data_IF_991685009639
#
_entry.id   IF_991685009639
#
_cell.length_a   1.000
_cell.length_b   1.000
_cell.length_c   1.000
_cell.angle_alpha   90.00
_cell.angle_beta   90.00
_cell.angle_gamma   90.00
#
_symmetry.space_group_name_H-M   'P 1'
#
loop_
_entity.id
_entity.type
_entity.pdbx_description
1 polymer ?
#
# COMPACT_ATOMS: atom_id res chain seq x y z
N UNK A 1 2.02 23.08 -14.10
CA UNK A 1 2.18 23.66 -14.74
C UNK A 1 2.56 22.30 -16.24
N UNK A 2 2.69 23.27 -17.30
CA UNK A 2 2.74 22.55 -18.79
C UNK A 2 4.12 23.03 -18.92
N UNK A 3 5.21 21.87 -19.41
CA UNK A 3 6.50 21.80 -20.15
C UNK A 3 6.21 22.03 -21.46
N UNK A 4 6.69 22.85 -22.72
CA UNK A 4 6.85 22.43 -23.83
C UNK A 4 8.25 22.94 -24.50
N UNK A 5 8.90 22.39 -25.18
CA UNK A 5 10.24 22.50 -25.58
C UNK A 5 10.06 22.58 -27.13
N UNK A 6 11.17 23.46 -27.55
CA UNK A 6 11.56 23.11 -28.79
C UNK A 6 13.11 23.37 -28.73
N UNK A 7 14.13 22.42 -29.73
CA UNK A 7 15.78 22.13 -29.57
C UNK A 7 15.68 21.89 -30.70
N UNK A 8 17.21 21.74 -31.40
CA UNK A 8 17.91 21.47 -32.42
C UNK A 8 19.31 20.54 -31.59
N UNK A 9 19.31 19.00 -32.29
CA UNK A 9 20.08 18.50 -32.01
C UNK A 9 20.93 17.87 -33.48
N UNK A 10 22.60 17.31 -33.43
CA UNK A 10 22.86 16.97 -34.33
C UNK A 10 23.31 15.55 -34.15
N UNK A 11 23.03 14.94 -35.21
CA UNK A 11 23.20 13.19 -35.12
C UNK A 11 23.84 12.97 -36.19
N UNK A 12 24.82 11.76 -36.18
CA UNK A 12 25.44 11.70 -37.86
C UNK A 12 25.79 12.73 -38.62
N UNK A 13 26.12 14.01 -38.23
CA UNK A 13 26.24 15.05 -38.69
C UNK A 13 25.39 15.69 -39.84
N UNK A 14 24.01 15.24 -39.39
CA UNK A 14 22.94 15.56 -39.82
C UNK A 14 22.14 16.66 -38.46
N UNK A 15 21.55 18.10 -38.81
CA UNK A 15 20.97 18.54 -37.51
C UNK A 15 19.37 18.31 -37.91
N UNK A 16 18.53 17.95 -36.78
CA UNK A 16 17.28 17.63 -37.00
C UNK A 16 16.80 18.83 -35.09
N UNK A 17 15.93 19.13 -36.24
CA UNK A 17 14.69 20.21 -35.14
C UNK A 17 13.52 19.62 -34.74
N UNK A 18 13.62 19.79 -33.16
CA UNK A 18 12.17 19.35 -32.16
C UNK A 18 11.37 20.58 -32.11
N UNK A 19 10.21 20.53 -32.70
CA UNK A 19 9.30 21.65 -32.43
C UNK A 19 9.85 22.97 -33.55
N UNK A 20 9.24 24.17 -33.30
CA UNK A 20 9.58 25.44 -34.00
C UNK A 20 10.16 26.51 -33.23
N UNK A 21 11.29 27.14 -33.45
CA UNK A 21 11.48 28.44 -32.42
C UNK A 21 10.64 29.77 -33.01
N UNK A 22 10.43 30.18 -32.06
CA UNK A 22 9.29 31.46 -32.45
C UNK A 22 10.43 32.61 -33.50
N UNK A 23 12.09 32.26 -33.45
CA UNK A 23 12.64 32.81 -34.75
C UNK A 23 12.52 32.29 -36.11
N UNK A 24 11.94 31.47 -35.82
CA UNK A 24 11.65 30.43 -37.21
C UNK A 24 9.97 31.79 -38.17
N UNK A 25 10.55 33.16 -38.09
CA UNK A 25 9.54 33.31 -38.78
C UNK A 25 8.86 33.03 -40.34
N UNK A 26 7.69 32.62 -40.14
CA UNK A 26 7.06 31.95 -41.01
C UNK A 26 6.39 33.00 -41.71
N UNK A 27 5.60 33.23 -42.86
CA UNK A 27 4.85 34.32 -43.64
C UNK A 27 3.38 33.56 -43.47
N UNK A 28 2.83 32.51 -42.47
CA UNK A 28 2.05 32.24 -41.93
C UNK A 28 1.54 32.63 -40.92
N UNK A 29 0.07 33.07 -41.05
CA UNK A 29 -0.87 33.86 -40.56
C UNK A 29 -1.16 33.03 -39.51
N UNK A 30 -0.80 31.95 -38.94
CA UNK A 30 -1.25 31.09 -37.17
C UNK A 30 -0.08 31.95 -36.27
N UNK A 31 -0.45 32.47 -35.05
CA UNK A 31 0.23 33.17 -33.85
C UNK A 31 0.69 32.34 -33.16
N UNK A 32 0.72 31.07 -33.93
CA UNK A 32 0.45 29.53 -32.92
C UNK A 32 2.20 29.04 -33.39
N UNK A 33 3.45 28.77 -32.41
CA UNK A 33 4.55 27.26 -32.43
C UNK A 33 3.92 26.43 -32.15
N UNK A 34 4.69 25.06 -32.77
CA UNK A 34 4.48 24.05 -32.42
C UNK A 34 5.51 23.74 -31.50
N UNK A 35 5.85 23.23 -30.30
CA UNK A 35 6.29 22.72 -29.21
C UNK A 35 5.96 21.28 -29.07
N UNK A 36 7.27 20.62 -28.62
CA UNK A 36 7.31 19.33 -28.07
C UNK A 36 6.82 19.31 -26.57
N UNK A 37 5.19 18.29 -26.46
CA UNK A 37 5.12 18.33 -24.85
C UNK A 37 5.92 17.17 -24.15
N UNK A 38 6.52 17.72 -22.81
CA UNK A 38 7.24 16.96 -22.21
C UNK A 38 6.25 16.76 -21.07
N UNK A 39 5.54 17.88 -20.63
CA UNK A 39 4.62 17.40 -19.26
C UNK A 39 3.23 18.15 -19.31
N UNK A 40 2.32 17.48 -19.71
CA UNK A 40 0.91 18.27 -19.15
C UNK A 40 0.36 18.55 -18.20
N UNK A 41 -0.64 18.96 -17.63
CA UNK A 41 -1.68 19.22 -16.57
C UNK A 41 -2.26 17.97 -16.18
N UNK A 42 -2.43 16.78 -16.59
CA UNK A 42 -3.34 15.70 -16.31
C UNK A 42 -2.01 14.58 -16.88
N UNK A 43 -1.36 13.79 -15.93
CA UNK A 43 -0.41 12.76 -16.31
C UNK A 43 -0.93 11.08 -16.42
N UNK A 44 -1.34 10.87 -17.37
CA UNK A 44 -2.07 9.59 -17.53
C UNK A 44 -1.27 8.34 -17.96
N UNK A 45 -0.96 7.27 -17.82
CA UNK A 45 -0.45 5.78 -18.57
C UNK A 45 -0.21 6.13 -20.03
N UNK A 46 -1.54 6.52 -20.59
CA UNK A 46 -1.87 6.16 -21.92
C UNK A 46 -1.73 7.95 -22.62
N UNK A 47 -0.89 8.67 -22.42
CA UNK A 47 -0.51 9.64 -22.58
C UNK A 47 1.61 9.13 -23.22
N UNK A 48 1.60 10.19 -24.22
CA UNK A 48 3.19 10.20 -24.85
C UNK A 48 3.99 10.28 -24.33
N UNK A 49 4.34 11.13 -23.24
CA UNK A 49 4.79 11.87 -22.49
C UNK A 49 5.34 11.34 -21.05
N UNK A 50 4.47 10.61 -20.89
CA UNK A 50 4.49 9.05 -19.40
C UNK A 50 5.98 8.88 -19.25
N UNK A 51 6.44 8.11 -20.44
CA UNK A 51 7.17 7.18 -20.32
C UNK A 51 8.71 8.33 -19.96
N UNK A 52 8.75 9.73 -20.08
CA UNK A 52 9.37 10.89 -19.46
C UNK A 52 9.68 11.24 -18.32
N UNK A 53 8.62 10.57 -17.17
CA UNK A 53 8.59 10.98 -16.34
C UNK A 53 9.88 10.23 -15.20
N UNK A 54 10.61 10.72 -14.50
CA UNK A 54 11.08 9.89 -13.70
C UNK A 54 10.71 9.42 -12.62
N UNK A 55 11.38 7.99 -12.72
CA UNK A 55 10.36 7.28 -11.67
C UNK A 55 11.13 6.55 -10.94
N UNK A 56 12.28 7.28 -11.38
CA UNK A 56 13.67 6.28 -10.28
C UNK A 56 14.34 7.29 -9.32
N UNK A 57 13.72 8.45 -8.98
CA UNK A 57 13.40 9.79 -7.46
C UNK A 57 12.46 9.23 -6.86
N UNK A 58 13.59 9.49 -5.67
CA UNK A 58 12.81 9.96 -4.15
C UNK A 58 12.86 10.48 -3.48
N UNK A 59 12.22 11.26 -2.92
CA UNK A 59 12.22 12.73 -1.93
C UNK A 59 12.54 11.89 -0.45
N UNK A 60 13.07 12.01 -0.04
CA UNK A 60 13.50 12.37 1.37
C UNK A 60 12.45 13.10 2.54
N UNK A 61 12.06 14.31 1.87
CA UNK A 61 11.46 14.81 3.01
C UNK A 61 12.35 16.34 3.01
N UNK A 62 14.03 16.16 3.34
CA UNK A 62 14.20 17.18 3.79
C UNK A 62 15.81 17.63 2.63
N UNK A 63 15.77 18.58 3.26
CA UNK A 63 17.10 19.54 2.18
C UNK A 63 18.90 19.61 2.73
N UNK A 64 19.38 19.51 1.86
CA UNK A 64 20.82 20.13 2.44
C UNK A 64 20.87 18.85 3.21
N UNK A 65 20.93 18.09 2.91
CA UNK A 65 21.45 16.40 3.20
C UNK A 65 22.90 16.45 3.22
N UNK A 66 23.58 16.19 4.55
CA UNK A 66 24.61 15.96 4.30
C UNK A 66 25.45 14.17 4.38
N UNK A 67 26.70 14.30 3.68
CA UNK A 67 27.36 12.99 3.44
C UNK A 67 27.84 11.93 5.07
N UNK A 68 27.90 13.58 6.31
CA UNK A 68 28.41 12.58 7.50
C UNK A 68 26.78 11.31 7.66
N UNK A 69 27.55 10.23 8.43
CA UNK A 69 26.41 9.64 9.03
C UNK A 69 24.93 9.44 7.99
N UNK A 70 25.17 9.68 6.96
CA UNK A 70 24.04 9.35 6.25
C UNK A 70 23.84 7.69 5.75
N UNK A 71 22.74 7.19 5.92
CA UNK A 71 22.75 5.77 6.11
C UNK A 71 21.52 5.52 5.35
N UNK A 72 21.15 4.83 4.35
CA UNK A 72 19.87 4.25 3.58
C UNK A 72 19.81 2.75 3.40
N UNK A 73 18.83 2.13 3.71
CA UNK A 73 18.24 0.77 3.38
C UNK A 73 17.25 0.64 2.51
N UNK A 74 16.95 -0.54 1.63
CA UNK A 74 16.14 -1.01 0.70
C UNK A 74 16.27 -2.29 1.30
N UNK A 75 14.50 -2.29 2.03
CA UNK A 75 14.26 -3.61 2.50
C UNK A 75 12.72 -4.11 1.62
N UNK A 76 12.44 -5.28 1.77
CA UNK A 76 11.60 -6.05 1.03
C UNK A 76 10.96 -7.05 2.31
N UNK A 77 9.33 -6.86 2.50
CA UNK A 77 8.44 -7.05 3.44
C UNK A 77 8.18 -8.94 3.24
N UNK A 78 8.89 -9.62 3.64
CA UNK A 78 8.83 -11.18 3.45
C UNK A 78 7.69 -11.69 3.68
N UNK A 79 7.22 -12.93 2.84
CA UNK A 79 5.80 -12.96 2.90
C UNK A 79 5.71 -14.06 3.69
N UNK A 80 6.39 -14.79 3.80
CA UNK A 80 6.67 -15.61 4.96
C UNK A 80 6.71 -15.65 6.54
N UNK A 81 7.32 -14.71 7.02
CA UNK A 81 7.17 -14.21 8.31
C UNK A 81 6.73 -12.35 8.92
N UNK A 82 6.07 -11.56 7.38
CA UNK A 82 6.03 -10.30 7.44
C UNK A 82 6.85 -9.23 8.28
N UNK A 83 8.27 -9.91 8.05
CA UNK A 83 9.20 -9.00 8.73
C UNK A 83 10.07 -8.25 7.32
N UNK A 84 10.45 -6.99 7.46
CA UNK A 84 11.21 -6.51 6.67
C UNK A 84 12.61 -6.84 6.60
N UNK A 85 12.93 -7.22 5.91
CA UNK A 85 14.67 -7.79 5.15
C UNK A 85 15.09 -7.54 4.18
N UNK A 86 16.14 -7.54 4.23
CA UNK A 86 17.39 -6.36 3.24
C UNK A 86 17.69 -7.16 2.04
N UNK A 87 17.47 -8.68 1.64
CA UNK A 87 17.63 -9.52 0.93
C UNK A 87 16.04 -9.92 0.03
N UNK A 88 16.19 -10.43 -1.04
CA UNK A 88 15.20 -11.37 -1.86
C UNK A 88 15.10 -12.97 -1.23
N UNK A 89 14.31 -13.87 -0.71
CA UNK A 89 14.42 -14.79 -0.16
C UNK A 89 14.82 -15.61 -1.45
N UNK A 90 14.22 -15.78 -2.71
CA UNK A 90 14.52 -16.47 -3.71
C UNK A 90 14.63 -15.59 -4.85
N UNK A 91 15.00 -16.54 -6.22
CA UNK A 91 15.63 -15.85 -7.27
C UNK A 91 16.93 -16.07 -7.94
N UNK A 92 17.53 -15.46 -8.53
CA UNK A 92 18.74 -15.44 -9.15
C UNK A 92 19.69 -14.86 -8.08
N UNK A 93 19.14 -13.71 -7.66
CA UNK A 93 19.48 -12.71 -6.66
C UNK A 93 19.75 -12.58 -5.11
N UNK A 94 19.23 -13.96 -5.08
CA UNK A 94 18.96 -14.48 -3.81
C UNK A 94 19.54 -14.12 -2.47
N UNK A 95 19.39 -13.99 -1.14
CA UNK A 95 20.34 -13.63 -0.26
C UNK A 95 21.13 -12.38 -0.46
N UNK A 96 21.42 -11.97 -1.85
CA UNK A 96 22.00 -10.34 -2.04
C UNK A 96 21.35 -9.49 -1.29
N UNK A 97 22.31 -8.50 -0.61
CA UNK A 97 21.72 -7.25 -0.18
C UNK A 97 20.94 -6.26 -1.47
N UNK A 98 19.64 -6.08 -0.78
CA UNK A 98 19.22 -5.16 -2.13
C UNK A 98 19.64 -4.30 -2.80
N UNK A 99 19.99 -3.16 -2.01
CA UNK A 99 20.77 -2.16 -2.06
C UNK A 99 22.27 -2.03 -3.27
N UNK A 100 22.69 -3.54 -3.08
CA UNK A 100 23.29 -3.96 -3.79
C UNK A 100 22.56 -4.52 -5.52
N UNK A 101 21.63 -5.19 -5.60
CA UNK A 101 20.84 -5.67 -6.33
C UNK A 101 20.67 -4.56 -7.22
N UNK A 102 20.13 -3.33 -7.00
CA UNK A 102 19.43 -2.28 -7.39
C UNK A 102 20.37 -1.13 -7.55
N UNK A 103 21.92 -1.55 -7.49
CA UNK A 103 22.82 -0.53 -7.80
C UNK A 103 23.13 0.46 -7.21
N UNK A 104 22.80 0.83 -6.09
CA UNK A 104 23.17 1.83 -5.06
C UNK A 104 24.25 1.33 -3.92
N UNK A 105 24.87 0.60 -4.94
CA UNK A 105 26.31 -0.35 -3.41
C UNK A 105 27.55 -0.61 -4.58
N UNK A 106 28.27 -0.22 -5.35
CA UNK A 106 29.13 -0.29 -6.14
C UNK A 106 30.88 0.04 -5.52
N UNK A 107 30.81 0.95 -4.73
CA UNK A 107 32.13 1.96 -4.08
C UNK A 107 31.85 1.31 -2.75
N UNK A 108 33.72 1.56 -1.85
CA UNK A 108 33.68 0.93 -1.03
C UNK A 108 33.99 2.48 -0.47
N UNK A 109 33.99 2.35 0.78
CA UNK A 109 33.92 3.88 1.52
C UNK A 109 35.43 4.52 1.38
N UNK A 110 36.51 4.66 0.37
CA UNK A 110 37.06 5.14 -0.31
C UNK A 110 36.99 5.30 -1.61
N UNK A 111 35.96 5.20 -2.55
CA UNK A 111 35.37 5.51 -3.39
C UNK A 111 36.18 4.48 -4.59
N UNK A 112 36.74 3.23 -4.12
CA UNK A 112 37.30 2.18 -4.78
C UNK A 112 35.75 1.31 -5.61
N UNK A 113 35.77 0.35 -6.68
CA UNK A 113 35.01 -0.23 -7.18
C UNK A 113 34.57 -1.76 -6.68
N UNK A 114 34.53 -1.09 -4.87
CA UNK A 114 34.40 -2.49 -4.45
C UNK A 114 33.03 -2.33 -3.27
N UNK A 115 32.23 -3.12 -3.63
CA UNK A 115 30.89 -3.00 -2.77
C UNK A 115 31.38 -3.14 -1.33
N UNK A 116 30.42 -2.63 -0.49
CA UNK A 116 30.66 -2.77 0.67
C UNK A 116 29.30 -3.14 1.54
N UNK A 117 28.80 -2.72 1.03
CA UNK A 117 27.40 -3.57 2.02
C UNK A 117 26.63 -1.70 2.45
N UNK A 118 26.99 -0.62 1.84
CA UNK A 118 26.47 0.43 2.27
C UNK A 118 26.00 1.50 1.21
N UNK A 119 25.05 2.23 0.95
CA UNK A 119 24.57 3.38 0.53
C UNK A 119 25.74 4.51 -0.19
N UNK A 120 26.14 4.34 -1.82
CA UNK A 120 27.19 5.10 -2.05
C UNK A 120 26.89 6.75 -2.26
N UNK A 121 27.02 7.38 -1.01
CA UNK A 121 26.89 8.99 -1.26
C UNK A 121 27.45 9.95 -2.29
N UNK A 122 27.08 9.81 -3.74
CA UNK A 122 27.45 10.52 -4.48
C UNK A 122 26.36 11.45 -4.75
N UNK A 123 26.74 12.80 -4.58
CA UNK A 123 26.26 13.75 -5.17
C UNK A 123 25.78 14.13 -6.67
N UNK A 124 24.42 14.23 -7.25
CA UNK A 124 24.13 14.64 -8.83
C UNK A 124 23.77 12.96 -9.14
N UNK A 125 24.51 11.76 -8.57
CA UNK A 125 24.31 10.58 -9.35
C UNK A 125 23.48 9.32 -8.29
N UNK A 126 23.53 9.30 -6.94
CA UNK A 126 22.79 8.73 -6.54
C UNK A 126 21.65 9.43 -5.00
N UNK A 127 22.15 10.76 -5.25
CA UNK A 127 21.57 11.17 -4.01
C UNK A 127 21.52 12.86 -4.89
N UNK A 128 20.50 13.95 -4.89
CA UNK A 128 20.70 15.09 -4.99
C UNK A 128 20.77 15.78 -3.63
N UNK A 129 21.74 15.84 -2.81
CA UNK A 129 22.11 16.41 -1.30
C UNK A 129 21.31 17.68 -1.78
N UNK A 130 21.63 18.68 -2.13
CA UNK A 130 20.21 19.81 -1.83
C UNK A 130 19.03 19.99 -1.83
N UNK A 131 18.35 18.96 -2.53
CA UNK A 131 16.84 18.95 -2.60
C UNK A 131 16.67 17.34 -1.81
N UNK A 132 17.41 16.72 -1.26
CA UNK A 132 17.07 15.73 -0.39
C UNK A 132 16.50 14.34 -1.70
N UNK A 133 16.99 13.91 -2.20
CA UNK A 133 16.31 13.00 -3.50
C UNK A 133 17.39 12.22 -3.67
N UNK A 134 16.88 10.80 -3.31
CA UNK A 134 17.48 9.46 -3.73
C UNK A 134 17.40 9.12 -5.31
N UNK A 135 18.02 9.39 -6.07
CA UNK A 135 18.19 8.62 -7.59
C UNK A 135 18.93 7.48 -7.59
N UNK A 136 18.01 6.54 -8.13
CA UNK A 136 18.79 4.88 -8.53
C UNK A 136 18.92 5.11 -9.97
N UNK A 137 20.52 4.61 -10.37
CA UNK A 137 20.60 4.58 -11.77
C UNK A 137 20.31 3.59 -13.01
N UNK A 138 18.78 3.74 -12.40
CA UNK A 138 18.24 3.14 -13.98
C UNK A 138 16.89 3.43 -13.85
N UNK A 139 15.99 3.16 -14.59
CA UNK A 139 14.64 3.90 -15.00
C UNK A 139 13.35 2.96 -14.16
N UNK A 140 13.44 1.80 -13.82
CA UNK A 140 12.63 1.37 -13.09
C UNK A 140 13.37 0.03 -12.30
N UNK A 141 13.69 0.96 -11.45
CA UNK A 141 14.22 0.06 -10.14
C UNK A 141 13.85 -1.59 -9.43
N UNK A 142 12.58 -0.89 -9.21
CA UNK A 142 11.90 -2.31 -8.91
C UNK A 142 10.74 -2.70 -9.69
N UNK A 143 11.09 -2.45 -11.04
CA UNK A 143 10.29 -3.17 -12.15
C UNK A 143 11.80 -3.82 -13.46
N UNK A 144 11.54 -3.36 -14.71
CA UNK A 144 12.61 -4.38 -15.19
C UNK A 144 13.68 -4.00 -14.71
N UNK A 145 14.41 -3.61 -14.06
CA UNK A 145 15.80 -3.55 -13.77
C UNK A 145 16.02 -4.94 -12.70
N UNK A 146 15.14 -5.08 -11.86
CA UNK A 146 14.39 -6.15 -11.07
C UNK A 146 14.34 -7.37 -11.63
N UNK A 147 13.59 -7.32 -12.29
CA UNK A 147 13.36 -8.61 -13.71
C UNK A 147 14.38 -9.28 -13.68
N UNK A 148 15.12 -8.30 -14.40
CA UNK A 148 16.81 -8.69 -14.78
C UNK A 148 17.69 -9.83 -13.69
N UNK A 149 17.76 -8.97 -13.15
CA UNK A 149 18.35 -9.31 -11.43
C UNK A 149 17.44 -11.15 -10.60
N UNK A 150 16.21 -11.12 -10.69
CA UNK A 150 15.88 -11.95 -9.79
C UNK A 150 15.45 -13.14 -10.85
N UNK A 151 15.04 -12.54 -11.85
CA UNK A 151 14.80 -14.10 -13.31
C UNK A 151 13.22 -13.69 -13.29
N UNK A 152 13.06 -14.36 -14.79
CA UNK A 152 11.82 -14.18 -15.12
C UNK A 152 10.96 -15.42 -14.10
N UNK A 153 11.06 -16.43 -13.26
CA UNK A 153 10.64 -17.08 -12.90
C UNK A 153 10.01 -16.82 -11.75
N UNK A 154 10.56 -15.32 -11.08
CA UNK A 154 9.93 -15.04 -10.04
C UNK A 154 10.27 -13.42 -9.80
N UNK A 155 9.61 -13.25 -11.41
CA UNK A 155 9.18 -11.66 -11.29
C UNK A 155 7.89 -11.37 -11.27
N UNK A 156 6.72 -12.84 -11.35
CA UNK A 156 5.26 -12.23 -10.67
C UNK A 156 5.12 -11.96 -9.49
N UNK A 157 6.13 -12.78 -8.66
CA UNK A 157 6.24 -12.28 -7.18
C UNK A 157 6.44 -10.98 -6.47
N UNK A 158 7.90 -10.44 -7.25
CA UNK A 158 8.98 -9.54 -6.58
C UNK A 158 9.01 -8.13 -7.41
N UNK A 159 8.38 -8.22 -9.07
CA UNK A 159 8.58 -7.29 -9.81
C UNK A 159 7.12 -6.34 -9.73
N UNK A 160 7.59 -5.09 -9.06
CA UNK A 160 6.40 -4.40 -9.27
C UNK A 160 6.08 -3.24 -10.08
N UNK A 161 6.00 -3.77 -11.66
CA UNK A 161 5.93 -3.58 -12.83
C UNK A 161 5.08 -2.24 -13.00
N UNK A 162 3.99 -2.49 -12.39
CA UNK A 162 2.53 -1.32 -12.06
C UNK A 162 2.88 0.15 -11.27
N UNK A 163 3.95 -0.18 -10.61
CA UNK A 163 4.50 1.06 -10.20
C UNK A 163 4.98 2.74 -11.16
N UNK A 164 5.18 1.45 -12.26
CA UNK A 164 5.83 2.52 -13.55
C UNK A 164 4.66 2.76 -14.79
N UNK A 165 4.04 1.29 -14.51
CA UNK A 165 2.23 1.35 -15.93
C UNK A 165 1.42 1.74 -15.28
N UNK A 166 1.22 1.99 -13.98
CA UNK A 166 -0.01 2.98 -13.77
C UNK A 166 0.00 4.14 -12.76
N UNK A 167 -0.93 4.71 -12.80
CA UNK A 167 -1.17 5.77 -11.79
C UNK A 167 -0.47 5.54 -10.13
N UNK A 168 -0.10 6.75 -8.85
CA UNK A 168 -0.19 6.41 -8.10
C UNK A 168 -0.73 5.44 -7.18
N UNK A 169 -2.08 6.25 -7.43
CA UNK A 169 -3.57 5.55 -6.95
C UNK A 169 -3.38 4.44 -7.12
N UNK A 170 -3.15 3.85 -8.26
CA UNK A 170 -3.37 2.37 -8.43
C UNK A 170 -2.35 1.46 -8.08
N UNK A 171 -1.39 1.80 -8.03
CA UNK A 171 -0.31 0.76 -8.20
C UNK A 171 -0.01 1.07 -6.16
N UNK A 172 -0.82 1.97 -5.40
CA UNK A 172 -0.67 1.93 -3.80
C UNK A 172 -1.81 0.78 -3.30
N UNK A 173 -2.98 0.39 -4.25
CA UNK A 173 -4.33 -0.25 -4.29
C UNK A 173 -3.39 -1.82 -4.68
N UNK A 174 -1.94 -2.29 -5.16
CA UNK A 174 -1.70 -3.44 -5.35
C UNK A 174 -1.01 -3.81 -3.85
N UNK A 175 -1.25 -4.12 -2.60
CA UNK A 175 -0.78 -4.51 -1.20
C UNK A 175 0.16 -5.52 -1.44
N UNK A 176 -0.16 -6.57 -2.29
CA UNK A 176 0.72 -7.63 -2.70
C UNK A 176 2.21 -7.79 -3.08
N UNK A 177 2.49 -6.38 -3.99
CA UNK A 177 3.33 -5.93 -4.44
C UNK A 177 3.83 -4.53 -4.03
N UNK A 178 3.64 -4.06 -2.80
CA UNK A 178 4.06 -3.01 -2.82
C UNK A 178 4.62 -2.81 -1.28
N UNK A 179 5.95 -3.71 -1.13
CA UNK A 179 6.47 -4.84 -0.13
C UNK A 179 8.17 -4.20 0.22
N UNK A 180 8.21 -3.11 -0.58
CA UNK A 180 9.32 -2.41 -0.75
C UNK A 180 9.52 -1.30 0.37
N UNK A 181 10.47 -1.21 1.01
CA UNK A 181 10.58 0.07 2.05
C UNK A 181 12.07 0.51 1.98
N UNK A 182 12.38 1.89 1.66
CA UNK A 182 13.10 2.60 1.60
C UNK A 182 13.13 3.43 3.42
N UNK A 183 14.79 2.84 3.58
CA UNK A 183 14.61 3.35 5.27
C UNK A 183 15.94 3.96 5.44
N UNK A 184 16.82 4.33 6.51
CA UNK A 184 17.56 5.17 6.74
C UNK A 184 17.55 6.04 7.78
N UNK A 185 18.89 7.09 7.39
CA UNK A 185 19.63 7.92 8.79
C UNK A 185 19.58 8.98 7.92
N UNK A 186 19.39 10.23 8.25
CA UNK A 186 20.37 11.37 7.50
C UNK A 186 20.11 12.99 8.65
N UNK A 187 21.38 13.52 7.97
CA UNK A 187 21.56 14.79 8.74
C UNK A 187 21.26 15.93 7.70
N UNK A 188 20.41 16.76 8.06
CA UNK A 188 19.91 17.67 7.02
C UNK A 188 20.94 18.94 8.18
N UNK A 189 20.15 20.13 7.25
CA UNK A 189 20.92 21.72 7.92
C UNK A 189 19.63 22.17 8.12
N UNK A 190 18.41 22.24 7.72
CA UNK A 190 17.13 22.29 8.28
C UNK A 190 16.71 21.10 9.68
N UNK A 191 17.41 20.92 9.97
CA UNK A 191 17.40 20.12 11.27
C UNK A 191 16.29 20.22 11.84
N UNK A 192 15.47 21.32 12.17
CA UNK A 192 14.38 21.43 12.92
C UNK A 192 13.18 21.09 12.62
N UNK A 193 12.79 20.80 11.04
CA UNK A 193 11.44 20.38 10.58
C UNK A 193 11.51 19.00 9.31
N UNK A 194 10.90 18.16 10.22
CA UNK A 194 10.31 16.82 9.49
C UNK A 194 9.52 16.31 8.93
N UNK A 195 9.38 16.23 7.29
CA UNK A 195 8.60 16.00 7.03
C UNK A 195 8.17 14.35 7.14
N UNK A 196 6.78 13.98 7.07
CA UNK A 196 6.41 12.90 8.15
C UNK A 196 5.38 11.83 6.48
N UNK A 197 5.92 12.59 5.23
CA UNK A 197 5.27 12.45 4.08
C UNK A 197 3.66 11.89 3.77
N UNK A 198 3.02 12.54 4.81
CA UNK A 198 1.50 12.16 5.06
C UNK A 198 1.15 13.24 5.41
N UNK A 199 -0.28 13.42 4.87
CA UNK A 199 -1.16 14.84 5.30
C UNK A 199 -2.34 14.41 6.02
N UNK A 200 -2.89 15.35 7.14
CA UNK A 200 -4.39 14.95 7.48
C UNK A 200 -3.40 13.90 8.61
N UNK A 201 -2.90 13.75 9.28
CA UNK A 201 -2.35 13.04 10.37
C UNK A 201 -2.89 12.92 11.50
N UNK A 202 -3.57 12.17 11.90
CA UNK A 202 -4.46 11.54 13.27
C UNK A 202 -3.53 12.34 14.18
N UNK A 203 -4.41 12.85 15.27
CA UNK A 203 -3.82 13.90 15.96
C UNK A 203 -3.44 13.10 17.38
N UNK A 204 -2.52 13.07 18.06
CA UNK A 204 -1.82 12.19 18.87
C UNK A 204 -1.86 10.86 18.58
N UNK A 205 -1.48 10.77 17.53
CA UNK A 205 -0.50 9.21 16.37
C UNK A 205 0.89 9.56 16.34
N UNK A 206 1.17 10.65 16.42
CA UNK A 206 3.05 10.84 16.27
C UNK A 206 3.93 10.78 17.09
N UNK A 207 4.64 10.17 17.53
CA UNK A 207 5.39 9.83 18.74
C UNK A 207 7.24 10.32 17.39
N UNK A 208 7.21 11.14 18.92
CA UNK A 208 8.85 11.51 18.52
C UNK A 208 9.95 10.43 19.40
N UNK A 209 10.97 10.27 19.19
CA UNK A 209 12.14 9.97 20.05
C UNK A 209 13.09 10.02 19.38
N UNK A 210 14.19 10.81 20.05
CA UNK A 210 15.87 11.20 20.32
C UNK A 210 16.41 10.07 21.21
N UNK A 211 17.69 9.86 20.04
CA UNK A 211 18.83 8.96 21.10
C UNK A 211 17.83 7.64 21.63
N UNK A 212 16.69 6.96 21.84
CA UNK A 212 16.11 6.09 21.96
C UNK A 212 15.17 6.90 23.29
N UNK A 213 15.36 8.16 23.85
CA UNK A 213 14.26 8.86 24.87
C UNK A 213 12.89 8.96 23.87
N UNK A 214 11.74 9.16 24.44
CA UNK A 214 10.53 10.14 23.63
C UNK A 214 10.78 11.16 24.59
N UNK A 215 10.18 12.15 23.69
CA UNK A 215 9.92 13.35 23.54
C UNK A 215 8.26 13.81 23.75
N UNK A 216 8.50 15.34 24.60
CA UNK A 216 6.68 15.72 24.98
C UNK A 216 6.52 16.42 23.84
N UNK A 217 5.25 16.34 22.96
CA UNK A 217 4.94 17.31 22.07
C UNK A 217 4.40 18.56 22.49
N UNK A 218 4.44 19.68 22.28
CA UNK A 218 4.33 20.95 22.98
C UNK A 218 5.41 21.50 23.32
N UNK A 219 6.06 21.09 24.12
CA UNK A 219 7.79 20.84 24.94
C UNK A 219 9.10 20.99 23.84
N UNK A 220 8.43 19.88 23.45
CA UNK A 220 10.38 19.03 22.52
C UNK A 220 10.24 19.41 21.13
N UNK A 221 8.82 18.94 20.69
CA UNK A 221 8.78 19.35 19.38
C UNK A 221 7.24 19.79 19.07
N UNK A 222 6.72 20.40 17.94
CA UNK A 222 5.26 20.63 17.36
C UNK A 222 5.25 19.87 16.53
N UNK A 223 3.71 19.26 16.04
CA UNK A 223 3.09 18.80 15.07
C UNK A 223 2.56 19.71 14.46
N UNK A 224 2.57 19.94 12.95
CA UNK A 224 1.35 19.91 12.41
C UNK A 224 0.71 19.10 11.37
N UNK A 225 -0.05 18.87 11.88
CA UNK A 225 -1.32 17.42 11.99
C UNK A 225 -1.86 17.55 10.16
N UNK A 226 -1.67 18.82 9.89
CA UNK A 226 -2.63 19.17 8.65
C UNK A 226 -1.72 18.96 7.27
N UNK A 227 -0.44 19.28 7.47
CA UNK A 227 0.90 19.17 6.54
C UNK A 227 1.48 18.27 6.96
N UNK A 228 1.24 17.32 7.57
CA UNK A 228 2.00 16.34 8.58
C UNK A 228 3.22 16.45 8.75
N UNK A 229 3.98 17.45 9.38
CA UNK A 229 5.29 18.42 10.06
C UNK A 229 5.22 18.55 11.15
N UNK A 230 6.73 17.42 11.43
CA UNK A 230 6.91 17.63 12.98
C UNK A 230 8.27 18.76 13.37
N UNK A 231 7.97 19.61 14.41
CA UNK A 231 9.42 20.54 13.73
C UNK A 231 9.88 20.54 15.83
N UNK A 232 11.20 20.06 15.62
CA UNK A 232 11.83 20.02 17.12
C UNK A 232 11.76 21.24 17.85
N UNK A 233 11.61 21.76 18.71
CA UNK A 233 11.99 22.94 19.50
C UNK A 233 12.93 22.54 20.32
N UNK A 234 13.41 21.55 20.81
CA UNK A 234 14.72 21.57 21.63
C UNK A 234 15.42 21.65 20.87
N UNK A 235 16.47 23.02 21.20
CA UNK A 235 17.81 23.15 20.43
C UNK A 235 18.87 22.43 21.21
N UNK A 236 18.98 21.72 22.19
CA UNK A 236 20.09 20.85 22.11
C UNK A 236 19.91 19.36 21.74
N UNK A 237 18.71 18.93 21.33
CA UNK A 237 18.82 18.01 20.43
C UNK A 237 19.13 18.07 19.05
N UNK A 238 18.99 19.53 18.41
CA UNK A 238 18.94 19.91 17.41
C UNK A 238 20.95 20.11 16.85
N UNK A 239 21.42 20.33 18.05
CA UNK A 239 23.01 20.99 18.10
C UNK A 239 24.01 19.59 18.61
N UNK A 240 23.17 19.05 19.07
CA UNK A 240 24.22 17.46 19.71
C UNK A 240 24.29 16.60 18.74
N UNK A 241 23.08 16.75 17.40
CA UNK A 241 22.77 15.21 16.22
C UNK A 241 22.52 14.40 16.81
N UNK A 242 22.01 14.34 17.46
CA UNK A 242 20.98 13.01 18.25
C UNK A 242 20.21 12.37 17.37
N UNK A 243 20.10 11.16 16.61
CA UNK A 243 19.11 11.24 15.74
C UNK A 243 17.64 11.28 16.09
N UNK A 244 17.01 11.58 15.75
CA UNK A 244 15.39 11.78 15.68
C UNK A 244 14.53 11.02 14.91
N UNK A 245 13.84 10.00 15.81
CA UNK A 245 13.16 9.19 15.06
C UNK A 245 11.53 9.39 15.06
N UNK A 246 10.97 9.73 13.91
CA UNK A 246 9.46 9.62 14.07
C UNK A 246 8.33 8.48 13.50
N UNK A 247 7.37 8.36 14.59
CA UNK A 247 6.59 7.12 13.89
C UNK A 247 5.25 7.32 14.53
N UNK A 248 4.17 7.43 13.11
CA UNK A 248 3.16 7.66 13.22
C UNK A 248 2.27 6.79 12.76
N UNK A 249 0.97 6.80 12.79
CA UNK A 249 0.00 6.09 12.47
C UNK A 249 -0.73 6.59 11.33
N UNK A 250 -0.45 5.90 10.00
CA UNK A 250 -0.89 6.55 8.61
C UNK A 250 -2.46 5.98 8.77
N UNK A 251 -3.21 6.82 8.95
CA UNK A 251 -4.57 6.77 8.30
C UNK A 251 -4.35 7.43 6.82
N UNK A 252 -4.68 6.57 5.86
CA UNK A 252 -4.71 6.92 5.01
C UNK A 252 -6.37 7.50 4.40
N UNK A 253 -6.38 8.85 4.89
CA UNK A 253 -7.97 9.65 4.42
C UNK A 253 -8.50 9.10 3.05
N UNK A 254 -8.03 9.00 2.17
CA UNK A 254 -8.27 8.44 0.82
C UNK A 254 -8.14 7.06 0.10
N UNK A 255 -7.70 5.72 1.29
CA UNK A 255 -7.91 4.85 0.70
C UNK A 255 -9.44 3.97 0.28
N UNK A 256 -9.26 4.46 -0.92
CA UNK A 256 -10.11 3.88 -2.06
C UNK A 256 -9.95 2.39 -2.33
N UNK A 257 -10.14 1.69 -1.42
CA UNK A 257 -11.06 0.08 -1.47
C UNK A 257 -11.30 -0.49 -3.03
N UNK A 258 -10.52 -0.96 -3.49
CA UNK A 258 -11.25 -1.67 -4.77
C UNK A 258 -12.18 -2.43 -4.74
N UNK A 259 -13.84 -2.17 -4.91
CA UNK A 259 -14.38 -3.49 -5.07
C UNK A 259 -14.36 -3.30 -6.67
N UNK A 260 -15.28 -5.03 -6.90
CA UNK A 260 -15.35 -5.40 -8.37
C UNK A 260 -16.47 -6.24 -7.39
N UNK A 261 -17.72 -5.79 -8.75
CA UNK A 261 -18.49 -6.83 -8.95
C UNK A 261 -19.36 -6.88 -10.26
N UNK A 262 -19.59 -7.99 -10.38
CA UNK A 262 -19.82 -8.75 -11.68
C UNK A 262 -20.97 -9.35 -11.23
N UNK A 263 -21.58 -9.51 -12.43
CA UNK A 263 -22.93 -9.90 -12.11
C UNK A 263 -23.69 -10.75 -13.80
N UNK A 264 -24.30 -11.66 -13.70
CA UNK A 264 -25.00 -12.12 -15.23
C UNK A 264 -26.47 -12.69 -14.37
N UNK A 265 -27.41 -12.43 -15.29
CA UNK A 265 -28.74 -12.95 -14.68
C UNK A 265 -29.18 -13.61 -16.59
N UNK A 266 -29.86 -14.17 -16.31
CA UNK A 266 -30.23 -15.07 -17.83
C UNK A 266 -31.68 -15.43 -16.98
N UNK A 267 -32.44 -15.23 -18.01
CA UNK A 267 -33.74 -15.42 -17.88
C UNK A 267 -34.66 -16.38 -19.15
N UNK A 268 -34.89 -17.51 -19.15
CA UNK A 268 -35.19 -18.09 -20.69
C UNK A 268 -36.87 -18.34 -19.90
N UNK A 269 -37.72 -18.08 -21.18
CA UNK A 269 -39.08 -18.25 -21.16
C UNK A 269 -39.22 -19.18 -22.55
N UNK A 270 -39.67 -20.57 -22.04
CA UNK A 270 -40.27 -21.49 -22.63
C UNK A 270 -41.29 -21.62 -23.04
N UNK A 271 -42.43 -20.65 -23.02
CA UNK A 271 -43.57 -20.28 -23.04
C UNK A 271 -44.39 -19.36 -22.07
N UNK A 272 -45.64 -19.05 -22.83
CA UNK A 272 -45.81 -17.52 -21.80
C UNK A 272 -46.07 -18.11 -20.54
N UNK A 273 -46.34 -19.59 -19.95
CA UNK A 273 -46.80 -19.85 -18.42
C UNK A 273 -45.26 -19.84 -18.07
N UNK A 274 -44.30 -20.60 -18.64
CA UNK A 274 -43.00 -21.23 -18.12
C UNK A 274 -41.78 -19.98 -18.32
N UNK A 275 -41.14 -20.05 -17.35
CA UNK A 275 -40.06 -19.19 -17.26
C UNK A 275 -39.23 -19.71 -16.10
N UNK A 276 -37.57 -20.05 -16.36
CA UNK A 276 -36.50 -20.29 -15.76
C UNK A 276 -35.79 -19.55 -15.78
N UNK A 277 -34.86 -18.50 -14.28
CA UNK A 277 -33.50 -17.85 -15.05
C UNK A 277 -32.72 -18.39 -13.66
N UNK A 278 -31.48 -18.21 -14.05
CA UNK A 278 -30.34 -18.10 -13.09
C UNK A 278 -29.22 -16.98 -13.57
N UNK A 279 -28.85 -16.83 -12.19
CA UNK A 279 -28.54 -15.32 -11.54
C UNK A 279 -27.16 -15.39 -10.76
N UNK A 280 -26.13 -15.28 -11.55
CA UNK A 280 -24.63 -15.49 -10.37
C UNK A 280 -23.93 -13.94 -10.31
N UNK A 281 -23.63 -13.96 -9.34
CA UNK A 281 -22.84 -12.84 -8.99
C UNK A 281 -21.81 -12.49 -8.20
N UNK A 282 -20.38 -12.10 -8.58
CA UNK A 282 -19.28 -12.25 -7.80
C UNK A 282 -19.00 -10.91 -7.32
N UNK A 283 -18.67 -10.70 -6.41
CA UNK A 283 -18.16 -9.61 -5.57
C UNK A 283 -16.50 -10.21 -4.93
N UNK A 284 -15.65 -9.21 -5.30
CA UNK A 284 -13.99 -9.06 -4.59
C UNK A 284 -13.53 -7.72 -4.29
N UNK A 285 -12.82 -7.77 -3.01
CA UNK A 285 -12.43 -7.07 -2.50
C UNK A 285 -11.05 -6.89 -2.42
N UNK A 286 -10.00 -5.81 -3.05
CA UNK A 286 -9.08 -5.70 -3.00
C UNK A 286 -7.98 -5.66 -1.66
N UNK A 287 -7.28 -5.74 -0.45
CA UNK A 287 -6.73 -5.74 0.44
C UNK A 287 -6.01 -4.15 0.21
N UNK A 288 -6.28 -3.21 0.75
CA UNK A 288 -5.31 -1.94 0.76
C UNK A 288 -4.14 -2.18 1.26
N UNK A 289 -3.78 -3.53 2.27
CA UNK A 289 -2.42 -3.07 3.09
C UNK A 289 -2.12 -4.90 3.05
N UNK A 290 -1.31 -5.35 3.23
CA UNK A 290 -0.94 -6.72 3.78
C UNK A 290 -1.30 -7.57 5.14
N UNK A 291 -1.41 -6.00 5.88
CA UNK A 291 -2.16 -6.56 7.27
C UNK A 291 -3.25 -5.88 7.03
N UNK A 292 -4.67 -6.45 7.71
CA UNK A 292 -5.72 -6.39 7.96
C UNK A 292 -6.19 -6.34 9.42
N UNK A 293 -7.24 -5.13 9.97
CA UNK A 293 -7.44 -5.09 11.03
C UNK A 293 -8.41 -6.19 11.38
N UNK A 294 -8.97 -6.70 12.40
CA UNK A 294 -9.80 -7.39 12.46
C UNK A 294 -11.11 -6.81 12.32
N UNK A 295 -12.00 -7.68 10.85
CA UNK A 295 -13.34 -7.21 10.76
C UNK A 295 -13.54 -6.56 9.60
N UNK A 296 -12.16 -6.04 8.92
CA UNK A 296 -11.80 -5.05 8.05
C UNK A 296 -11.67 -6.26 7.07
N UNK A 297 -11.57 -7.81 7.00
CA UNK A 297 -11.18 -8.21 6.40
C UNK A 297 -11.57 -8.50 4.52
N UNK A 298 -10.62 -8.55 3.63
CA UNK A 298 -11.57 -8.63 1.91
C UNK A 298 -12.02 -9.22 1.83
N UNK A 299 -13.75 -9.54 1.36
CA UNK A 299 -14.60 -10.38 1.02
C UNK A 299 -14.49 -10.51 -0.63
N UNK A 300 -14.35 -11.62 -0.39
CA UNK A 300 -14.46 -12.40 -1.72
C UNK A 300 -15.66 -13.35 -2.07
N UNK A 301 -17.25 -12.70 -2.48
CA UNK A 301 -18.37 -13.65 -2.49
C UNK A 301 -18.64 -13.77 -4.20
N UNK A 302 -19.14 -15.32 -3.78
CA UNK A 302 -19.93 -15.42 -4.83
C UNK A 302 -21.25 -16.18 -4.90
N UNK A 303 -22.10 -15.64 -5.37
CA UNK A 303 -23.79 -15.50 -4.90
C UNK A 303 -23.98 -16.20 -6.26
N UNK A 304 -24.43 -17.05 -6.29
CA UNK A 304 -25.40 -18.10 -7.28
C UNK A 304 -26.96 -17.81 -6.84
N UNK A 305 -27.75 -18.22 -7.85
CA UNK A 305 -29.40 -18.52 -7.62
C UNK A 305 -30.06 -19.32 -8.84
N UNK A 306 -31.45 -19.72 -8.79
CA UNK A 306 -32.10 -20.26 -9.93
C UNK A 306 -33.58 -19.71 -9.20
N UNK A 307 -34.10 -19.07 -10.40
CA UNK A 307 -35.82 -18.84 -10.13
C UNK A 307 -36.46 -19.27 -11.38
N UNK A 308 -37.65 -19.66 -10.56
CA UNK A 308 -38.69 -20.56 -11.55
C UNK A 308 -39.81 -19.72 -11.70
N UNK A 309 -40.68 -19.36 -12.27
CA UNK A 309 -41.94 -19.24 -12.43
C UNK A 309 -43.07 -20.03 -13.68
N UNK A 310 -43.91 -20.60 -12.86
CA UNK A 310 -44.86 -21.24 -13.57
C UNK A 310 -46.44 -20.83 -13.10
N UNK A 311 -47.14 -20.68 -14.49
CA UNK A 311 -48.48 -20.20 -13.95
C UNK A 311 -49.09 -20.88 -15.38
N UNK A 312 -49.95 -21.62 -14.97
CA UNK A 312 -50.97 -22.02 -16.48
C UNK A 312 -52.52 -22.59 -16.02
N UNK A 313 -53.42 -22.31 -16.84
CA UNK A 313 -54.43 -23.03 -16.43
C UNK A 313 -54.63 -24.62 -16.93
N UNK A 314 -55.22 -24.96 -16.01
CA UNK A 314 -55.56 -26.30 -16.00
C UNK A 314 -57.02 -27.08 -16.07
N UNK A 315 -57.40 -27.53 -16.79
CA UNK A 315 -58.50 -27.84 -17.02
C UNK A 315 -59.08 -29.37 -16.62
N UNK A 316 -57.47 -30.34 -16.28
CA UNK A 316 -57.46 -31.29 -15.62
C UNK A 316 -57.61 -30.83 -14.08
N UNK A 317 -57.28 -29.99 -13.64
CA UNK A 317 -57.39 -29.24 -12.10
C UNK A 317 -59.03 -28.73 -12.29
N UNK A 318 -59.47 -28.59 -12.64
CA UNK A 318 -60.91 -27.88 -12.65
C UNK A 318 -61.94 -29.23 -13.10
N UNK A 319 -61.65 -29.88 -13.40
CA UNK A 319 -62.39 -31.63 -13.33
C UNK A 319 -62.31 -32.66 -12.25
N UNK A 320 -61.27 -32.37 -11.53
CA UNK A 320 -60.94 -32.77 -10.53
C UNK A 320 -61.49 -32.44 -9.44
N UNK A 321 -61.76 -30.79 -9.31
CA UNK A 321 -62.30 -29.90 -8.67
C UNK A 321 -63.72 -30.29 -8.18
N UNK A 322 -64.39 -29.89 -9.61
CA UNK A 322 -65.63 -30.36 -9.98
C UNK A 322 -66.23 -31.42 -9.74
N UNK A 323 -65.43 -32.97 -10.01
CA UNK A 323 -65.82 -34.05 -8.40
C UNK A 323 -66.27 -33.87 -7.40
N UNK A 324 -65.88 -32.89 -6.34
CA UNK A 324 -65.93 -32.45 -5.12
C UNK A 324 -67.57 -31.97 -4.42
N UNK A 325 -68.51 -33.14 -4.13
CA UNK A 325 -69.97 -32.13 -3.86
C UNK A 325 -69.62 -31.00 -3.14
N UNK A 326 -70.57 -30.34 -4.05
CA UNK A 326 -70.92 -28.87 -3.45
C UNK A 326 -69.59 -27.71 -4.43
N UNK A 327 -69.05 -28.17 -5.35
CA UNK A 327 -68.23 -27.40 -6.16
C UNK A 327 -68.41 -27.35 -7.89
N UNK A 328 -69.21 -26.53 -8.07
CA UNK A 328 -69.46 -26.33 -9.63
C UNK A 328 -68.28 -25.09 -10.13
N UNK A 329 -67.11 -25.66 -10.88
CA UNK A 329 -66.22 -24.88 -11.22
C UNK A 329 -66.76 -24.44 -12.93
N UNK A 330 -67.11 -23.08 -12.67
CA UNK A 330 -67.47 -22.81 -14.35
C UNK A 330 -66.06 -22.18 -15.14
N UNK A 331 -65.12 -21.85 -14.34
CA UNK A 331 -63.79 -21.54 -14.78
C UNK A 331 -62.54 -22.21 -14.85
N UNK A 332 -61.63 -22.42 -15.56
CA UNK A 332 -60.52 -23.20 -15.90
C UNK A 332 -59.50 -22.59 -14.08
N UNK A 333 -59.54 -23.68 -13.20
CA UNK A 333 -58.51 -23.48 -12.61
C UNK A 333 -57.32 -23.18 -12.88
N UNK A 334 -56.81 -22.56 -12.15
CA UNK A 334 -55.09 -21.65 -12.47
C UNK A 334 -54.26 -21.99 -11.61
N UNK A 335 -53.21 -22.55 -11.86
CA UNK A 335 -52.25 -23.20 -11.35
C UNK A 335 -50.94 -21.99 -11.58
N UNK A 336 -50.07 -22.05 -10.31
CA UNK A 336 -48.97 -20.85 -10.01
C UNK A 336 -48.09 -21.34 -8.97
N UNK A 337 -46.94 -21.80 -9.69
CA UNK A 337 -45.62 -22.00 -8.62
C UNK A 337 -44.56 -21.07 -9.14
N UNK A 338 -44.31 -20.73 -7.86
CA UNK A 338 -42.78 -19.91 -8.08
C UNK A 338 -41.92 -20.50 -6.85
N UNK A 339 -40.83 -20.88 -7.54
CA UNK A 339 -39.43 -21.69 -6.57
C UNK A 339 -38.13 -20.80 -6.79
N UNK A 340 -37.90 -20.32 -5.79
CA UNK A 340 -36.38 -19.47 -5.81
C UNK A 340 -35.00 -20.24 -4.92
N UNK A 341 -34.10 -20.76 -5.50
CA UNK A 341 -32.76 -21.34 -4.92
C UNK A 341 -31.94 -20.09 -4.73
N UNK A 342 -31.07 -19.91 -3.63
CA UNK A 342 -29.73 -19.13 -3.69
C UNK A 342 -29.13 -19.76 -2.42
N UNK A 343 -27.73 -19.53 -3.42
CA UNK A 343 -26.66 -20.36 -2.46
C UNK A 343 -25.54 -19.07 -2.36
N UNK A 344 -25.10 -18.49 -1.35
CA UNK A 344 -23.86 -17.92 -1.11
C UNK A 344 -22.52 -18.27 -0.62
N UNK A 345 -21.60 -18.24 -1.56
CA UNK A 345 -20.17 -18.93 -1.15
C UNK A 345 -19.33 -17.89 -0.61
N UNK A 346 -19.72 -17.97 0.46
CA UNK A 346 -18.57 -16.69 1.35
C UNK A 346 -16.90 -17.46 1.37
N UNK A 347 -16.30 -16.20 0.86
CA UNK A 347 -15.02 -16.41 0.46
C UNK A 347 -14.07 -15.39 1.43
N UNK A 348 -13.03 -14.82 1.43
CA UNK A 348 -11.98 -13.96 1.39
C UNK A 348 -10.99 -14.07 0.40
N UNK A 349 -10.55 -12.61 0.57
CA UNK A 349 -8.97 -12.37 -0.58
C UNK A 349 -7.86 -13.51 -0.47
N UNK A 350 -7.97 -14.59 -1.16
CA UNK A 350 -6.71 -15.10 -1.02
C UNK A 350 -5.38 -14.85 -1.51
N UNK A 351 -4.36 -14.05 -1.06
CA UNK A 351 -3.02 -13.72 -1.36
C UNK A 351 -2.29 -14.95 -2.21
N UNK A 352 -1.91 -14.92 -3.21
CA UNK A 352 -0.67 -16.19 -3.80
C UNK A 352 0.19 -16.57 -3.20
N UNK A 353 0.95 -15.33 -2.57
CA UNK A 353 2.12 -15.58 -2.43
C UNK A 353 2.01 -16.08 -0.86
N UNK A 354 1.01 -15.57 0.06
CA UNK A 354 1.14 -16.34 0.82
C UNK A 354 0.27 -17.44 2.00
N UNK A 355 -0.23 -17.93 0.43
CA UNK A 355 -0.68 -19.18 0.57
C UNK A 355 -1.75 -19.59 1.05
N UNK A 356 -2.36 -18.26 1.25
CA UNK A 356 -4.00 -17.85 1.76
C UNK A 356 -4.07 -17.85 3.14
N UNK A 357 -3.00 -16.89 3.59
CA UNK A 357 -2.63 -16.59 4.99
C UNK A 357 -2.81 -15.17 5.11
N UNK A 358 -4.13 -14.63 5.61
CA UNK A 358 -4.11 -12.83 6.04
C UNK A 358 -3.70 -12.54 7.29
N UNK A 359 -2.66 -11.48 7.21
CA UNK A 359 -2.11 -11.41 8.87
C UNK A 359 -2.68 -10.30 9.36
N UNK A 360 -2.88 -10.39 10.90
CA UNK A 360 -3.72 -9.40 11.76
C UNK A 360 -2.51 -8.25 11.79
N UNK A 361 -2.96 -7.47 11.97
CA UNK A 361 -2.25 -6.07 12.76
C UNK A 361 -1.91 -6.63 14.35
N UNK A 362 -0.64 -6.96 14.23
CA UNK A 362 -0.10 -6.97 15.45
C UNK A 362 -0.27 -6.13 16.97
N UNK A 363 -0.82 -5.01 16.31
CA UNK A 363 -0.76 -3.75 17.42
C UNK A 363 1.06 -3.31 17.38
N UNK A 364 2.11 -3.18 16.60
CA UNK A 364 3.44 -2.84 16.47
C UNK A 364 3.18 -1.76 16.79
N UNK A 365 2.31 -0.46 15.80
CA UNK A 365 2.46 0.25 16.11
C UNK A 365 2.15 0.94 17.51
N UNK A 366 1.36 0.35 18.31
CA UNK A 366 1.33 0.43 19.34
C UNK A 366 1.83 0.23 20.79
N UNK A 367 3.46 0.58 20.38
CA UNK A 367 4.22 0.56 21.81
C UNK A 367 4.11 1.65 22.91
N UNK A 368 3.57 1.10 24.00
CA UNK A 368 4.05 1.59 25.33
C UNK A 368 4.94 1.01 25.62
N UNK A 369 6.07 2.02 25.70
CA UNK A 369 7.39 2.15 26.19
C UNK A 369 7.93 2.28 27.71
N UNK A 370 7.97 0.75 28.04
CA UNK A 370 8.52 0.71 29.97
C UNK A 370 9.82 1.64 29.91
N UNK A 371 9.90 2.78 30.85
CA UNK A 371 11.20 3.22 31.28
C UNK A 371 11.38 2.25 32.39
N UNK A 372 12.41 1.41 32.36
CA UNK A 372 13.01 0.42 33.19
C UNK A 372 13.80 1.15 34.04
N UNK A 373 14.89 2.24 33.82
CA UNK A 373 15.19 3.38 34.64
C UNK A 373 14.83 3.95 35.53
N UNK A 374 14.07 4.27 35.41
CA UNK A 374 12.76 5.22 36.28
C UNK A 374 12.48 4.02 37.10
N UNK A 375 12.86 4.59 38.61
CA UNK A 375 12.08 4.41 39.58
C UNK A 375 10.83 4.27 40.09
N UNK A 376 10.33 5.74 39.45
CA UNK A 376 8.86 6.35 39.84
C UNK A 376 8.04 5.51 39.08
N UNK A 377 8.35 5.12 37.87
CA UNK A 377 7.61 4.47 36.89
C UNK A 377 7.32 2.78 37.37
N UNK A 378 7.94 2.44 38.36
CA UNK A 378 7.48 0.77 39.26
C UNK A 378 6.49 0.83 40.00
N UNK A 379 5.36 0.03 39.88
CA UNK A 379 4.54 -0.03 40.82
C UNK A 379 4.25 -1.50 41.02
N UNK A 380 3.81 -1.71 42.49
CA UNK A 380 3.77 -3.07 42.72
C UNK A 380 2.49 -4.15 41.82
N UNK A 381 2.56 -4.58 41.41
CA UNK A 381 1.70 -5.76 40.83
C UNK A 381 1.11 -6.52 41.07
N UNK A 382 0.08 -6.74 40.90
CA UNK A 382 -0.67 -8.13 41.91
C UNK A 382 0.05 -9.38 41.24
N UNK A 383 -0.28 -10.41 42.34
CA UNK A 383 0.48 -11.73 41.86
C UNK A 383 -0.34 -12.45 41.02
N UNK A 384 0.22 -12.92 40.12
CA UNK A 384 -0.80 -13.97 39.27
C UNK A 384 -1.09 -14.87 40.44
N UNK A 385 -2.38 -15.21 40.31
CA UNK A 385 -3.36 -16.33 40.87
C UNK A 385 -3.42 -17.16 39.87
N UNK A 386 -3.09 -18.32 40.46
CA UNK A 386 -3.02 -19.99 39.55
C UNK A 386 -2.77 -20.71 40.78
N UNK A 387 -3.79 -21.58 40.86
CA UNK A 387 -3.52 -22.95 41.54
C UNK A 387 -2.47 -23.55 41.76
N UNK A 388 -1.79 -23.45 42.83
CA UNK A 388 -0.62 -24.71 42.60
C UNK A 388 0.45 -23.78 41.93
N UNK A 389 0.90 -22.61 41.57
CA UNK A 389 1.89 -22.14 40.86
C UNK A 389 3.25 -21.89 41.59
N UNK A 390 4.43 -23.15 41.56
CA UNK A 390 5.00 -23.43 42.18
C UNK A 390 6.62 -22.02 41.97
N UNK A 391 6.00 -21.01 41.20
CA UNK A 391 6.69 -19.29 41.04
C UNK A 391 6.37 -18.53 41.84
N UNK A 392 5.19 -18.49 41.97
CA UNK A 392 4.69 -17.75 43.15
C UNK A 392 3.38 -18.27 44.15
N UNK A 393 4.23 -18.68 45.61
CA UNK A 393 3.62 -19.47 46.12
C UNK A 393 2.92 -18.63 47.03
N UNK A 394 2.96 -17.20 47.41
CA UNK A 394 2.29 -16.58 47.91
C UNK A 394 0.68 -16.24 47.25
N UNK A 395 0.98 -16.69 45.45
CA UNK A 395 -0.71 -15.92 44.86
C UNK A 395 -1.81 -16.77 45.74
N UNK A 396 -1.28 -18.43 46.50
CA UNK A 396 -2.26 -19.22 47.02
C UNK A 396 -2.91 -18.20 48.50
N UNK A 397 -2.50 -16.55 49.27
CA UNK A 397 -2.65 -15.87 50.21
C UNK A 397 -3.75 -14.84 49.41
N UNK A 398 -3.78 -14.69 48.00
CA UNK A 398 -4.52 -13.69 47.77
C UNK A 398 -5.84 -13.83 47.86
N UNK A 399 -6.77 -14.53 48.63
CA UNK A 399 -7.51 -15.13 49.15
C UNK A 399 -7.80 -14.45 50.08
N UNK A 400 -7.04 -13.53 50.87
CA UNK A 400 -6.57 -12.91 52.14
C UNK A 400 -6.61 -11.34 51.24
N UNK A 401 -7.91 -11.01 52.31
CA UNK A 401 -8.63 -9.29 51.55
C UNK A 401 -7.17 -8.85 51.86
N UNK A 402 -6.24 -8.73 52.87
CA UNK A 402 -5.26 -8.05 53.10
C UNK A 402 -4.33 -8.11 51.84
N UNK A 403 -4.27 -8.77 51.44
CA UNK A 403 -3.26 -9.30 50.21
C UNK A 403 -3.57 -8.37 48.38
N UNK A 404 -4.93 -8.37 48.84
CA UNK A 404 -5.34 -7.57 47.51
C UNK A 404 -5.00 -6.29 47.67
N UNK A 405 -3.89 -5.66 48.63
CA UNK A 405 -3.38 -4.16 48.79
C UNK A 405 -2.47 -3.77 47.92
N UNK A 406 -1.99 -4.90 47.18
CA UNK A 406 -0.55 -5.12 46.31
C UNK A 406 -0.69 -4.48 44.96
#
# INVERSE_FOLDING_TARGET
EVLGVAFSFIYNGKTYQVGEFSTDNKENTSDCIYVKLLKGITMSPDMMFWDLMMKNVYSLGAYSVQKEKFKLNVTYQSDSTGTYVNYLPEGNCANQILIRVLGLDRLDTYDNPNPDGFFDFIDGYTIQAETGKIIFPCVQPFGSKLREKVGNAYASKYVFQELYDSTLTVARQIAEKNKFLLSGEYKASSGSEIDLGATNVARGSVRVTAGGATLTENVDYTVDYSLGRVTILNESIISSGTPVSVSLENQSTFNMQRKTMIGLDLNYQFNKDFMVGATVMHMSEMPLTVKTTLGDESIKNTLWGLNTSYKAESQWLTNVFDKLPLLTLTKPSQISFNAEFAHLIAGHYENQYTGGYSYLDDFESTQSGMDLLNPYAWNLASTPYEDSNPKFPEAEKVNDIAYGKN
#
